data_IF_041704410654
#
_entry.id   IF_041704410654
#
_cell.length_a   1.000
_cell.length_b   1.000
_cell.length_c   1.000
_cell.angle_alpha   90.00
_cell.angle_beta   90.00
_cell.angle_gamma   90.00
#
_symmetry.space_group_name_H-M   'P 1'
#
loop_
_entity.id
_entity.type
_entity.pdbx_description
1 polymer ?
#
# COMPACT_ATOMS: atom_id res chain seq x y z
N UNK A 1 -10.37 -0.89 3.90
CA UNK A 1 -9.56 -0.43 5.03
C UNK A 1 -10.55 -0.45 6.25
N UNK A 2 -10.64 -1.26 7.22
CA UNK A 2 -11.67 -1.17 8.75
C UNK A 2 -11.12 -0.64 9.26
N UNK A 3 -11.58 0.14 9.89
CA UNK A 3 -11.57 1.72 11.28
C UNK A 3 -12.10 0.59 12.42
N UNK A 4 -11.75 0.59 13.23
CA UNK A 4 -12.19 0.14 14.97
C UNK A 4 -12.17 1.38 15.69
N UNK A 5 -12.95 1.53 16.42
CA UNK A 5 -13.41 2.50 17.92
C UNK A 5 -13.85 1.85 18.95
N UNK A 6 -13.19 1.65 19.89
CA UNK A 6 -13.30 1.24 21.16
C UNK A 6 -14.49 2.52 21.61
N UNK A 7 -15.28 2.01 22.64
CA UNK A 7 -16.08 2.98 23.26
C UNK A 7 -15.96 3.92 24.17
N UNK A 8 -14.73 4.15 25.02
CA UNK A 8 -13.83 4.56 25.26
C UNK A 8 -13.25 5.27 24.76
N UNK A 9 -12.43 5.39 23.52
CA UNK A 9 -12.09 6.39 22.55
C UNK A 9 -13.01 7.19 21.78
N UNK A 10 -14.18 7.13 21.44
CA UNK A 10 -15.24 7.57 21.08
C UNK A 10 -15.70 8.55 21.72
N UNK A 11 -15.72 7.89 23.54
CA UNK A 11 -16.36 9.26 23.75
C UNK A 11 -15.84 10.25 24.26
N UNK A 12 -14.24 10.18 24.53
CA UNK A 12 -13.45 11.47 24.38
C UNK A 12 -13.33 12.15 23.16
N UNK A 13 -13.35 11.53 21.71
CA UNK A 13 -13.14 11.95 20.58
C UNK A 13 -14.40 12.90 20.14
N UNK A 14 -15.60 12.55 20.64
CA UNK A 14 -17.00 13.05 20.14
C UNK A 14 -17.00 14.08 20.80
N UNK A 15 -16.05 13.92 22.27
CA UNK A 15 -16.48 15.27 23.35
C UNK A 15 -15.77 16.30 22.87
N UNK A 16 -14.54 16.13 21.82
CA UNK A 16 -13.53 17.56 21.53
C UNK A 16 -14.55 18.24 20.50
N UNK A 17 -14.32 19.50 20.86
CA UNK A 17 -14.22 20.89 20.00
C UNK A 17 -14.38 20.16 18.37
N UNK A 18 -14.90 20.49 17.55
CA UNK A 18 -14.69 20.30 16.53
C UNK A 18 -12.88 20.93 15.93
N UNK A 19 -12.11 20.31 15.27
CA UNK A 19 -11.00 21.12 14.13
C UNK A 19 -9.69 21.40 15.42
N UNK A 20 -9.71 20.99 16.17
CA UNK A 20 -8.48 21.11 17.06
C UNK A 20 -7.12 21.07 16.57
N UNK A 21 -6.93 20.05 16.06
CA UNK A 21 -5.32 19.26 15.07
C UNK A 21 -5.91 19.09 13.77
N UNK A 22 -4.32 18.75 13.28
CA UNK A 22 -4.61 18.48 11.70
C UNK A 22 -4.74 16.69 11.78
N UNK A 23 -4.52 16.10 13.18
CA UNK A 23 -4.87 14.72 13.18
C UNK A 23 -6.58 14.77 13.46
N UNK A 24 -6.80 15.67 13.93
CA UNK A 24 -8.60 16.11 14.46
C UNK A 24 -8.99 16.04 12.78
N UNK A 25 -8.58 16.89 12.00
CA UNK A 25 -9.38 16.84 10.30
C UNK A 25 -9.30 15.50 9.98
N UNK A 26 -7.78 15.05 9.74
CA UNK A 26 -7.75 13.45 9.10
C UNK A 26 -8.86 12.90 10.01
N UNK A 27 -9.32 12.67 11.32
CA UNK A 27 -10.27 11.85 11.35
C UNK A 27 -11.49 11.79 11.16
N UNK A 28 -12.11 13.57 11.06
CA UNK A 28 -13.27 13.74 10.52
C UNK A 28 -13.34 13.63 8.95
N UNK A 29 -12.27 13.94 8.27
CA UNK A 29 -12.12 13.37 6.83
C UNK A 29 -12.40 11.66 6.45
N UNK A 30 -11.46 10.86 7.69
CA UNK A 30 -11.80 9.39 7.50
C UNK A 30 -12.94 8.99 7.66
N UNK A 31 -13.67 9.87 8.75
CA UNK A 31 -15.30 9.11 8.81
C UNK A 31 -16.40 10.19 7.88
N UNK A 32 -15.82 11.31 7.08
CA UNK A 32 -17.11 11.80 6.50
C UNK A 32 -16.41 11.12 4.90
N UNK A 33 -15.32 11.42 4.33
CA UNK A 33 -14.99 11.22 2.95
C UNK A 33 -14.43 10.29 2.48
N UNK A 34 -13.85 9.24 3.18
CA UNK A 34 -12.95 8.41 2.61
C UNK A 34 -13.77 7.20 1.90
N UNK A 35 -13.21 6.37 0.94
CA UNK A 35 -14.22 5.77 0.21
C UNK A 35 -13.40 4.17 1.00
N UNK A 36 -14.47 3.21 0.37
CA UNK A 36 -14.08 1.46 0.74
C UNK A 36 -13.40 1.29 2.51
N UNK A 37 -14.50 2.27 2.99
CA UNK A 37 -14.02 2.14 4.31
C UNK A 37 -15.15 1.24 4.94
N UNK A 38 -15.26 0.30 5.85
CA UNK A 38 -16.03 -0.23 7.02
C UNK A 38 -15.37 0.69 8.32
N UNK A 39 -16.66 0.97 9.00
CA UNK A 39 -16.38 2.21 10.01
C UNK A 39 -17.18 0.59 11.36
N UNK A 40 -16.29 0.56 12.43
CA UNK A 40 -16.42 -0.75 13.32
C UNK A 40 -16.87 0.00 14.50
N UNK A 41 -17.75 0.25 15.45
CA UNK A 41 -18.06 0.57 16.73
C UNK A 41 -18.32 -0.61 17.47
N UNK A 42 -17.30 -0.59 18.81
CA UNK A 42 -17.49 -1.27 19.82
C UNK A 42 -19.05 -1.11 20.64
N UNK A 43 -19.65 -1.94 20.58
CA UNK A 43 -21.27 -1.88 21.09
C UNK A 43 -21.98 -2.92 20.90
N UNK A 44 -23.06 -3.07 21.51
CA UNK A 44 -24.53 -4.56 21.13
C UNK A 44 -24.63 -4.38 19.78
N UNK A 45 -24.75 -5.74 19.41
CA UNK A 45 -24.94 -5.79 17.28
C UNK A 45 -27.17 -5.72 17.49
N UNK A 46 -27.31 -4.72 18.26
CA UNK A 46 -28.84 -4.78 18.02
C UNK A 46 -29.28 -3.63 16.91
N UNK A 47 -29.77 -3.73 17.06
CA UNK A 47 -30.89 -2.86 15.80
C UNK A 47 -31.22 -1.38 16.57
N UNK A 48 -31.53 -1.49 18.04
CA UNK A 48 -31.51 -0.13 18.55
C UNK A 48 -30.48 0.75 18.87
N UNK A 49 -29.13 -0.14 19.20
CA UNK A 49 -27.60 0.39 19.45
C UNK A 49 -27.18 0.88 17.83
N UNK A 50 -27.89 0.11 17.11
CA UNK A 50 -27.39 0.36 16.35
C UNK A 50 -28.14 1.82 15.39
N UNK A 51 -29.37 1.81 15.51
CA UNK A 51 -29.96 3.10 15.52
C UNK A 51 -29.79 4.58 16.36
N UNK A 52 -29.22 4.02 17.29
CA UNK A 52 -28.34 5.29 18.40
C UNK A 52 -27.38 5.57 18.55
N UNK A 53 -26.35 4.68 17.08
CA UNK A 53 -25.01 5.02 17.24
C UNK A 53 -24.40 6.50 17.12
N UNK A 54 -24.19 7.33 17.86
CA UNK A 54 -23.93 8.96 17.62
C UNK A 54 -22.66 8.69 16.68
N UNK A 55 -21.80 8.39 16.03
CA UNK A 55 -21.10 7.97 15.24
C UNK A 55 -21.41 7.94 14.20
N UNK A 56 -22.61 7.13 13.93
CA UNK A 56 -23.35 6.99 12.50
C UNK A 56 -24.27 7.86 12.24
N UNK A 57 -25.09 8.60 13.46
CA UNK A 57 -25.90 10.15 13.62
C UNK A 57 -24.42 11.33 13.22
N UNK A 58 -24.14 11.64 13.81
CA UNK A 58 -22.72 12.30 12.84
C UNK A 58 -22.31 13.10 11.92
N UNK A 59 -21.71 11.04 11.09
CA UNK A 59 -20.88 11.69 10.03
C UNK A 59 -21.85 10.96 8.91
N UNK A 60 -23.41 10.62 9.11
CA UNK A 60 -23.99 10.28 8.17
C UNK A 60 -23.97 8.83 7.61
N UNK A 61 -23.24 7.98 7.92
CA UNK A 61 -22.36 6.49 7.67
C UNK A 61 -23.71 5.92 6.87
N UNK A 62 -24.21 5.77 5.76
CA UNK A 62 -25.44 5.39 4.98
C UNK A 62 -25.18 4.73 3.69
N UNK A 63 -24.55 3.25 3.46
CA UNK A 63 -24.66 2.41 2.42
C UNK A 63 -23.47 2.93 1.69
N UNK A 64 -23.07 2.41 0.18
CA UNK A 64 -22.38 2.83 -0.56
C UNK A 64 -20.77 2.18 -0.29
N UNK A 65 -19.92 3.34 -0.64
CA UNK A 65 -18.72 3.05 -0.65
C UNK A 65 -18.05 2.95 0.94
N UNK A 66 -19.32 3.48 2.27
CA UNK A 66 -18.65 3.38 3.66
C UNK A 66 -19.65 2.67 4.09
N UNK A 67 -19.51 1.51 5.11
CA UNK A 67 -20.09 0.74 5.78
C UNK A 67 -19.88 0.70 7.26
N UNK A 68 -20.94 0.87 8.05
CA UNK A 68 -21.15 0.73 9.32
C UNK A 68 -21.22 -0.81 9.89
N UNK A 69 -20.98 -1.09 11.43
CA UNK A 69 -21.44 -2.09 12.01
C UNK A 69 -20.85 -1.67 13.37
N UNK A 70 -21.67 -2.52 14.18
CA UNK A 70 -21.30 -2.37 15.77
C UNK A 70 -20.79 -3.82 15.73
N UNK A 71 -19.97 -3.98 16.90
CA UNK A 71 -19.21 -5.69 17.18
C UNK A 71 -18.99 -5.57 18.72
N UNK A 72 -19.59 -6.61 19.31
CA UNK A 72 -19.43 -6.97 20.76
C UNK A 72 -18.39 -7.38 21.21
N UNK A 73 -17.17 -7.88 20.19
CA UNK A 73 -15.96 -7.88 20.56
C UNK A 73 -15.21 -7.32 19.17
N UNK A 74 -14.48 -6.48 19.72
CA UNK A 74 -13.83 -5.66 18.13
C UNK A 74 -12.37 -6.53 18.28
N UNK A 75 -11.77 -7.31 19.31
CA UNK A 75 -10.40 -7.26 19.87
C UNK A 75 -10.42 -8.85 19.08
N UNK A 76 -11.50 -9.36 19.84
CA UNK A 76 -12.07 -11.29 18.72
C UNK A 76 -11.83 -11.09 16.88
N UNK A 77 -13.24 -9.72 16.69
CA UNK A 77 -12.53 -10.00 15.30
C UNK A 77 -11.59 -8.89 14.17
N UNK A 78 -10.88 -8.35 14.97
CA UNK A 78 -9.55 -7.96 14.57
C UNK A 78 -8.62 -8.89 14.30
N UNK A 79 -8.40 -9.82 15.13
CA UNK A 79 -7.67 -11.35 15.09
C UNK A 79 -8.08 -12.36 14.03
N UNK A 80 -9.34 -12.21 13.64
CA UNK A 80 -9.66 -13.28 12.67
C UNK A 80 -10.17 -12.24 11.12
N UNK A 81 -9.63 -10.53 11.07
CA UNK A 81 -9.26 -10.27 10.20
C UNK A 81 -8.43 -11.03 9.11
N UNK A 82 -9.10 -10.52 7.42
CA UNK A 82 -7.93 -10.82 6.56
C UNK A 82 -6.96 -10.48 6.61
N UNK A 83 -5.68 -11.22 5.82
CA UNK A 83 -4.26 -10.68 6.22
C UNK A 83 -4.14 -9.67 5.09
N UNK A 84 -5.13 -9.87 4.05
CA UNK A 84 -4.83 -8.45 2.71
C UNK A 84 -4.81 -7.15 3.22
N UNK A 85 -5.92 -6.80 3.99
CA UNK A 85 -6.07 -5.19 4.49
C UNK A 85 -5.55 -4.74 6.07
N UNK A 86 -5.09 -3.49 5.73
CA UNK A 86 -4.84 -2.94 6.79
C UNK A 86 -6.17 -2.34 7.44
N UNK A 87 -6.49 -2.62 8.71
CA UNK A 87 -6.93 -2.31 9.71
C UNK A 87 -6.13 -0.50 11.25
N UNK A 88 -7.21 0.43 10.95
CA UNK A 88 -6.50 1.45 12.09
C UNK A 88 -7.31 0.91 13.21
N UNK A 89 -7.46 0.72 14.25
CA UNK A 89 -7.57 0.51 15.58
C UNK A 89 -7.43 1.70 16.37
N UNK A 90 -8.36 2.27 17.25
CA UNK A 90 -8.58 3.53 17.81
C UNK A 90 -9.14 3.23 19.56
N UNK A 91 -8.46 2.71 20.24
CA UNK A 91 -8.62 3.06 21.40
C UNK A 91 -8.45 3.38 22.81
N UNK A 92 -8.66 3.34 24.20
CA UNK A 92 -7.95 3.72 25.36
C UNK A 92 -6.82 3.11 25.60
N UNK A 93 -7.32 2.01 25.55
CA UNK A 93 -6.06 0.48 25.83
C UNK A 93 -6.58 -0.88 24.76
N UNK A 94 -5.13 -1.22 24.90
CA UNK A 94 -5.62 -2.96 24.28
C UNK A 94 -5.47 -3.78 25.50
N UNK A 95 -6.36 -4.15 25.58
CA UNK A 95 -6.64 -5.79 26.14
C UNK A 95 -5.87 -6.92 25.65
N UNK A 96 -5.68 -6.85 24.45
CA UNK A 96 -5.20 -8.23 24.07
C UNK A 96 -3.66 -7.44 23.43
N UNK A 97 -3.09 -7.67 23.93
CA UNK A 97 -1.23 -7.02 23.55
C UNK A 97 -0.67 -7.32 22.23
N UNK A 98 -1.49 -9.14 22.14
CA UNK A 98 -1.17 -9.41 20.70
C UNK A 98 -1.37 -8.47 19.56
N UNK A 99 -2.62 -7.47 19.58
CA UNK A 99 -2.58 -6.83 18.72
C UNK A 99 -1.63 -5.94 18.47
N UNK A 100 -0.71 -5.40 19.43
CA UNK A 100 0.31 -5.00 19.05
C UNK A 100 1.75 -5.36 17.86
N UNK A 101 1.39 -6.57 18.24
CA UNK A 101 2.05 -7.35 17.06
C UNK A 101 2.10 -7.78 16.04
N UNK A 102 0.24 -7.44 15.95
CA UNK A 102 -0.14 -7.81 14.22
C UNK A 102 -0.13 -6.80 13.11
N UNK A 103 0.65 -7.10 12.06
CA UNK A 103 0.95 -6.42 11.07
C UNK A 103 -0.05 -6.00 10.44
N UNK A 104 -1.00 -6.18 10.37
CA UNK A 104 -2.48 -5.61 9.56
C UNK A 104 -3.82 -4.44 10.42
N UNK A 105 -2.63 -4.68 12.01
CA UNK A 105 -3.47 -3.69 12.63
C UNK A 105 -2.33 -2.23 13.36
N UNK A 106 -3.00 -1.41 12.56
CA UNK A 106 -2.45 -0.21 13.80
C UNK A 106 -2.86 0.11 14.85
N UNK A 107 -2.67 -0.20 16.16
CA UNK A 107 -3.13 0.32 17.09
C UNK A 107 -2.25 2.12 17.47
N UNK A 108 -4.03 2.49 17.81
CA UNK A 108 -3.92 3.95 17.80
C UNK A 108 -4.53 4.27 19.33
N UNK A 109 -3.65 4.60 20.22
CA UNK A 109 -3.89 4.76 21.65
C UNK A 109 -4.72 6.35 21.71
N UNK A 110 -5.38 6.71 22.51
CA UNK A 110 -5.78 7.82 23.20
C UNK A 110 -4.91 8.66 23.49
N UNK A 111 -3.68 8.40 24.14
CA UNK A 111 -2.47 8.86 24.38
C UNK A 111 -1.71 10.16 23.78
N UNK A 112 -1.58 9.07 22.70
CA UNK A 112 -0.81 8.61 21.55
C UNK A 112 -0.78 8.41 19.93
N UNK A 113 -1.99 8.53 19.52
CA UNK A 113 -2.74 8.88 18.24
C UNK A 113 -2.26 10.17 17.26
N UNK A 114 -2.56 11.30 18.36
CA UNK A 114 -1.64 12.41 17.58
C UNK A 114 -0.22 12.50 17.07
N UNK A 115 0.04 12.18 17.84
CA UNK A 115 1.83 12.07 17.77
C UNK A 115 2.27 10.85 16.62
N UNK A 116 1.71 9.67 16.57
CA UNK A 116 1.93 8.50 15.80
C UNK A 116 1.09 8.96 14.31
N UNK A 117 0.26 9.52 14.87
CA UNK A 117 -0.51 9.93 13.00
C UNK A 117 0.64 11.04 12.49
N UNK A 118 0.59 12.24 13.04
CA UNK A 118 1.63 13.18 12.75
C UNK A 118 2.88 12.17 11.88
N UNK A 119 3.43 11.40 12.91
CA UNK A 119 4.63 10.79 12.69
C UNK A 119 4.93 9.98 11.12
N UNK A 120 3.89 9.31 11.00
CA UNK A 120 3.60 8.31 9.90
C UNK A 120 3.41 9.34 8.51
N UNK A 121 2.57 10.04 8.88
CA UNK A 121 2.71 11.37 7.59
C UNK A 121 3.97 11.79 7.34
N UNK A 122 4.78 12.18 7.97
CA UNK A 122 5.92 12.62 8.07
C UNK A 122 6.72 11.49 7.48
N UNK A 123 6.58 10.30 7.85
CA UNK A 123 8.04 9.07 7.18
C UNK A 123 7.22 8.87 5.90
N UNK A 124 5.87 9.04 5.61
CA UNK A 124 5.42 8.37 4.24
C UNK A 124 4.61 9.36 3.51
N UNK A 125 4.75 10.47 3.80
CA UNK A 125 3.94 11.28 2.85
C UNK A 125 5.39 12.72 2.61
N UNK A 126 5.94 12.58 1.08
CA UNK A 126 7.08 13.09 0.72
C UNK A 126 6.73 13.31 -0.57
N UNK A 127 7.98 14.52 -1.20
CA UNK A 127 7.98 14.22 -2.76
C UNK A 127 9.57 15.31 -3.00
N UNK A 128 9.82 14.48 -3.99
CA UNK A 128 11.49 15.43 -4.63
C UNK A 128 11.42 15.47 -5.84
N UNK A 129 12.44 16.10 -6.64
CA UNK A 129 12.80 16.27 -7.82
C UNK A 129 14.09 14.72 -7.87
N UNK A 130 14.02 13.90 -9.01
CA UNK A 130 15.27 13.23 -9.38
C UNK A 130 15.77 14.28 -10.10
N UNK A 131 17.50 14.70 -9.99
CA UNK A 131 17.77 15.26 -11.29
C UNK A 131 18.91 14.39 -11.16
N UNK A 132 19.51 13.65 -10.04
CA UNK A 132 19.69 12.45 -10.54
C UNK A 132 20.10 11.46 -9.99
N UNK A 133 21.01 10.26 -9.91
CA UNK A 133 21.06 8.66 -9.30
C UNK A 133 20.79 9.20 -7.74
N UNK A 134 21.94 10.21 -6.95
CA UNK A 134 22.03 10.48 -5.62
C UNK A 134 20.93 10.76 -4.93
N UNK A 135 19.55 11.55 -5.72
CA UNK A 135 18.34 11.98 -4.89
C UNK A 135 17.91 10.82 -4.59
N UNK A 136 17.83 9.74 -5.20
CA UNK A 136 17.37 8.35 -4.44
C UNK A 136 17.84 8.57 -2.96
N UNK A 137 18.64 8.99 -2.48
CA UNK A 137 19.06 8.94 -0.86
C UNK A 137 18.29 9.24 -0.38
N UNK A 138 16.92 10.58 -0.92
CA UNK A 138 16.49 11.18 -0.25
C UNK A 138 15.09 10.17 0.30
N UNK A 139 14.89 9.27 -0.18
CA UNK A 139 13.70 8.70 0.19
C UNK A 139 13.93 8.06 1.38
N UNK A 140 12.89 8.16 2.06
CA UNK A 140 12.57 8.15 3.65
C UNK A 140 12.05 6.82 3.91
N UNK A 141 11.76 5.72 2.98
CA UNK A 141 10.98 4.75 3.09
C UNK A 141 11.58 3.61 4.24
N UNK A 142 12.82 3.44 4.46
CA UNK A 142 13.30 2.50 5.21
C UNK A 142 13.61 3.02 6.76
N UNK A 143 13.47 4.55 7.28
CA UNK A 143 13.12 4.94 8.46
C UNK A 143 12.12 4.54 8.92
N UNK A 144 10.78 4.31 7.73
CA UNK A 144 9.56 4.40 8.78
C UNK A 144 9.61 2.98 10.05
N UNK A 145 9.08 3.46 11.06
CA UNK A 145 8.43 2.69 11.94
C UNK A 145 7.06 2.02 11.39
N UNK A 146 6.22 2.47 10.61
CA UNK A 146 5.22 1.99 10.54
C UNK A 146 5.14 0.88 9.12
N UNK A 147 6.07 1.13 8.43
CA UNK A 147 6.44 -0.02 7.40
C UNK A 147 7.42 -1.14 8.17
N UNK A 148 8.39 -0.75 9.19
CA UNK A 148 9.10 -1.71 9.65
C UNK A 148 7.86 -3.07 10.24
N UNK A 149 7.31 -2.56 10.81
CA UNK A 149 5.80 -3.53 11.50
C UNK A 149 4.57 -4.04 10.56
N UNK A 150 4.48 -3.40 9.36
CA UNK A 150 3.19 -3.19 8.71
C UNK A 150 3.02 -3.61 7.16
N UNK A 151 4.40 -3.75 7.02
CA UNK A 151 4.81 -3.80 5.58
C UNK A 151 4.82 -5.40 5.04
N UNK A 152 3.98 -5.88 4.16
CA UNK A 152 3.94 -7.63 4.02
C UNK A 152 3.72 -7.98 2.98
N UNK A 153 3.36 -6.82 1.96
CA UNK A 153 3.06 -6.75 0.42
C UNK A 153 3.37 -5.27 -0.47
N UNK A 154 4.19 -5.91 -1.66
CA UNK A 154 4.96 -4.56 -2.17
C UNK A 154 3.82 -4.99 -3.67
N UNK A 155 3.46 -4.14 -4.04
CA UNK A 155 3.31 -3.96 -5.48
C UNK A 155 4.05 -3.18 -6.62
N UNK A 156 4.27 -3.70 -7.45
CA UNK A 156 5.37 -2.50 -8.21
C UNK A 156 4.37 -2.87 -9.85
N UNK A 157 4.49 -1.62 -10.24
CA UNK A 157 3.53 -1.27 -11.64
C UNK A 157 4.85 -0.56 -12.29
N UNK A 158 5.38 -1.48 -12.85
CA UNK A 158 6.38 -0.73 -14.64
C UNK A 158 6.81 -1.10 -15.44
N UNK A 159 5.82 -0.66 -16.46
CA UNK A 159 5.66 -1.68 -17.90
C UNK A 159 7.10 -2.03 -18.64
N UNK A 160 8.14 -0.84 -17.95
CA UNK A 160 9.62 -1.10 -19.09
C UNK A 160 10.45 -1.10 -17.69
N UNK A 161 10.29 -1.94 -16.48
CA UNK A 161 11.32 -2.33 -15.30
C UNK A 161 12.24 -3.15 -15.39
N UNK A 162 12.39 -4.06 -16.80
CA UNK A 162 13.22 -4.81 -17.62
C UNK A 162 13.61 -4.60 -18.78
N UNK A 163 13.72 -3.53 -19.07
CA UNK A 163 13.64 -2.94 -20.62
C UNK A 163 15.12 -2.89 -20.99
N UNK A 164 15.76 -2.49 -19.97
CA UNK A 164 17.44 -2.71 -20.29
C UNK A 164 18.00 -3.86 -20.11
N UNK A 165 17.51 -4.99 -19.43
CA UNK A 165 17.73 -6.54 -19.64
C UNK A 165 17.39 -6.95 -20.80
N UNK A 166 16.44 -6.59 -21.10
CA UNK A 166 15.84 -7.54 -22.34
C UNK A 166 15.97 -6.96 -23.58
N UNK A 167 17.20 -5.08 -23.26
CA UNK A 167 18.23 -5.38 -25.00
C UNK A 167 19.54 -5.92 -25.08
N UNK A 168 20.02 -6.11 -23.37
CA UNK A 168 21.13 -6.52 -23.45
C UNK A 168 21.44 -8.22 -23.18
N UNK A 169 20.51 -8.69 -22.23
CA UNK A 169 20.49 -10.06 -22.02
C UNK A 169 22.02 -9.77 -20.77
N UNK A 170 22.27 -9.02 -20.19
CA UNK A 170 22.87 -9.18 -18.85
C UNK A 170 21.95 -8.73 -17.43
N UNK A 171 22.21 -9.68 -16.37
CA UNK A 171 21.79 -9.30 -15.47
C UNK A 171 22.47 -8.05 -14.75
N UNK A 172 23.31 -8.03 -15.17
CA UNK A 172 24.00 -6.40 -14.24
C UNK A 172 22.84 -5.55 -14.84
N UNK A 173 21.71 -5.35 -15.76
CA UNK A 173 20.85 -4.14 -16.32
C UNK A 173 19.58 -4.80 -15.56
N UNK A 174 19.55 -5.40 -14.65
CA UNK A 174 18.68 -5.75 -14.17
C UNK A 174 18.24 -4.19 -13.55
N UNK A 175 17.52 -3.37 -13.66
CA UNK A 175 17.33 -2.10 -13.55
C UNK A 175 17.90 -1.54 -12.19
N UNK A 176 19.05 -0.86 -12.23
CA UNK A 176 19.48 -0.62 -10.42
C UNK A 176 19.04 0.56 -9.55
N UNK A 177 18.36 1.20 -10.17
CA UNK A 177 17.20 2.25 -9.50
C UNK A 177 15.69 1.24 -9.16
N UNK A 178 15.59 0.00 -9.80
CA UNK A 178 14.17 -0.89 -8.94
C UNK A 178 15.06 -1.99 -7.69
N UNK A 179 16.04 -1.99 -7.94
CA UNK A 179 16.91 -3.05 -6.95
C UNK A 179 17.41 -1.88 -5.86
N UNK A 180 17.64 -0.86 -6.29
CA UNK A 180 18.01 0.25 -5.32
C UNK A 180 17.01 0.74 -4.42
N UNK A 181 15.46 0.96 -4.88
CA UNK A 181 14.51 1.27 -3.94
C UNK A 181 13.81 -0.02 -3.36
N UNK A 182 14.26 -1.17 -3.96
CA UNK A 182 13.53 -2.86 -2.83
C UNK A 182 14.97 -2.62 -2.32
N UNK A 183 16.37 -2.58 -2.42
CA UNK A 183 16.87 -2.53 -1.29
C UNK A 183 16.84 -1.39 -0.26
N UNK A 184 16.40 -0.09 -0.65
CA UNK A 184 16.14 0.74 0.90
C UNK A 184 14.78 0.27 1.31
N UNK A 185 13.78 -0.42 0.59
CA UNK A 185 12.69 -0.79 1.31
C UNK A 185 13.28 -2.12 2.01
N UNK A 186 13.55 -2.85 1.98
CA UNK A 186 13.86 -4.27 2.15
C UNK A 186 15.23 -4.84 3.30
N UNK A 187 16.04 -3.86 3.07
CA UNK A 187 17.19 -3.68 3.78
C UNK A 187 17.33 -4.19 5.22
N UNK A 188 16.47 -4.69 5.78
CA UNK A 188 16.14 -4.72 7.20
C UNK A 188 15.64 -6.42 7.75
N UNK A 189 16.03 -7.50 8.65
CA UNK A 189 15.62 -8.61 9.04
C UNK A 189 13.90 -8.35 9.14
N UNK A 190 13.45 -7.73 9.69
CA UNK A 190 11.92 -7.79 9.94
C UNK A 190 10.92 -7.47 8.43
N UNK A 191 11.77 -7.58 7.67
CA UNK A 191 10.62 -8.05 6.33
C UNK A 191 10.87 -9.39 5.72
N UNK A 192 10.88 -10.48 6.61
CA UNK A 192 10.75 -11.07 6.53
C UNK A 192 9.03 -12.06 5.84
N UNK A 193 9.36 -12.56 4.66
CA UNK A 193 7.94 -12.50 4.17
C UNK A 193 6.94 -11.39 3.24
N UNK A 194 8.00 -11.00 3.11
CA UNK A 194 7.46 -9.65 1.61
C UNK A 194 7.44 -10.24 0.43
N UNK A 195 6.25 -10.47 0.05
CA UNK A 195 5.29 -10.64 -0.86
C UNK A 195 5.99 -9.47 -2.27
N UNK A 196 6.44 -9.69 -3.40
CA UNK A 196 6.51 -8.70 -4.08
C UNK A 196 5.98 -9.02 -5.20
N UNK A 197 4.56 -8.48 -5.66
CA UNK A 197 4.07 -8.62 -7.09
C UNK A 197 4.55 -7.62 -7.86
N UNK A 198 5.28 -7.86 -9.18
CA UNK A 198 5.69 -7.12 -10.08
C UNK A 198 4.96 -7.14 -11.79
N UNK A 199 4.42 -6.00 -11.82
CA UNK A 199 3.50 -6.15 -13.67
C UNK A 199 4.41 -5.15 -14.86
N UNK A 200 4.75 -6.15 -15.79
CA UNK A 200 5.67 -5.32 -16.74
C UNK A 200 4.93 -5.84 -17.39
N UNK A 201 5.33 -4.76 -19.11
CA UNK A 201 5.04 -5.45 -20.52
C UNK A 201 6.14 -6.26 -20.93
N UNK A 202 5.35 -6.84 -22.17
CA UNK A 202 6.14 -7.71 -22.95
C UNK A 202 6.97 -6.71 -24.06
N UNK A 203 8.41 -6.52 -24.01
CA UNK A 203 9.14 -5.73 -24.46
C UNK A 203 9.35 -6.04 -25.84
N UNK A 204 8.95 -5.33 -27.05
CA UNK A 204 8.81 -5.19 -28.24
C UNK A 204 10.43 -5.24 -28.60
N UNK A 205 10.94 -6.08 -28.69
CA UNK A 205 12.61 -6.28 -29.70
C UNK A 205 11.94 -7.48 -30.78
N UNK A 206 11.43 -7.12 -31.70
CA UNK A 206 10.90 -7.59 -33.01
C UNK A 206 11.51 -9.47 -32.25
N UNK A 207 10.56 -9.81 -32.10
CA UNK A 207 10.11 -11.46 -31.96
C UNK A 207 11.53 -12.48 -31.38
N UNK A 208 11.06 -11.98 -29.98
CA UNK A 208 11.64 -13.07 -28.96
C UNK A 208 10.46 -14.30 -29.21
N UNK A 209 10.57 -15.27 -29.14
CA UNK A 209 9.55 -16.62 -28.87
C UNK A 209 9.30 -16.29 -27.61
N UNK A 210 7.97 -16.95 -27.26
CA UNK A 210 6.92 -17.00 -26.11
C UNK A 210 8.17 -18.28 -25.28
N UNK A 211 8.60 -19.08 -25.44
CA UNK A 211 10.17 -19.55 -24.47
C UNK A 211 11.40 -18.61 -24.09
N UNK A 212 11.21 -17.98 -25.39
CA UNK A 212 12.57 -16.90 -24.67
C UNK A 212 12.17 -16.01 -23.57
N UNK A 213 10.93 -15.64 -23.78
CA UNK A 213 10.69 -14.71 -22.68
C UNK A 213 10.51 -15.06 -21.37
N UNK A 214 9.82 -16.33 -21.34
CA UNK A 214 9.54 -17.08 -19.91
C UNK A 214 10.69 -17.48 -19.58
N UNK A 215 12.04 -17.68 -19.98
CA UNK A 215 13.05 -17.93 -19.47
C UNK A 215 14.18 -16.88 -19.17
N UNK A 216 14.11 -15.35 -19.82
CA UNK A 216 14.73 -14.60 -19.31
C UNK A 216 13.80 -13.96 -17.75
N UNK A 217 11.96 -14.10 -17.83
CA UNK A 217 11.73 -13.79 -17.04
C UNK A 217 12.26 -15.01 -15.42
N UNK A 218 12.73 -16.30 -15.75
CA UNK A 218 12.85 -16.97 -14.79
C UNK A 218 14.24 -16.46 -14.90
N UNK A 219 15.46 -15.93 -15.43
CA UNK A 219 16.75 -15.99 -15.00
C UNK A 219 16.41 -14.15 -14.02
N UNK A 220 15.28 -13.92 -14.36
CA UNK A 220 15.31 -12.31 -13.98
C UNK A 220 14.96 -12.62 -12.36
N UNK A 221 13.99 -13.94 -12.52
CA UNK A 221 13.47 -14.52 -10.96
C UNK A 221 14.65 -14.77 -9.92
N UNK A 222 15.43 -16.00 -10.61
CA UNK A 222 16.75 -16.08 -10.07
C UNK A 222 17.61 -15.39 -9.41
N UNK A 223 17.68 -14.25 -10.30
CA UNK A 223 18.75 -13.07 -10.33
C UNK A 223 18.46 -12.54 -9.02
N UNK A 224 16.52 -12.32 -8.53
CA UNK A 224 16.55 -11.30 -7.59
C UNK A 224 16.11 -12.02 -6.52
N UNK A 225 16.01 -13.30 -6.59
CA UNK A 225 15.88 -14.57 -5.23
C UNK A 225 17.38 -14.18 -4.59
N UNK A 226 18.59 -14.27 -5.35
CA UNK A 226 20.14 -14.10 -5.05
C UNK A 226 20.05 -13.00 -4.12
N UNK A 227 19.08 -11.74 -4.72
CA UNK A 227 19.07 -10.31 -3.72
C UNK A 227 18.40 -10.05 -2.83
N UNK A 228 17.35 -10.55 -2.84
CA UNK A 228 16.07 -10.23 -1.70
C UNK A 228 16.50 -11.23 -0.69
N UNK A 229 16.07 -10.65 0.64
CA UNK A 229 15.47 -11.54 1.77
C UNK A 229 15.47 -13.05 1.58
N UNK A 230 16.15 -13.87 2.33
CA UNK A 230 15.75 -15.15 2.03
C UNK A 230 14.47 -15.92 2.43
N UNK A 231 14.04 -15.36 2.85
CA UNK A 231 12.32 -15.58 3.28
C UNK A 231 11.38 -14.71 2.34
N UNK A 232 11.73 -13.65 1.63
CA UNK A 232 10.42 -13.24 0.43
C UNK A 232 10.54 -14.04 -0.47
N UNK A 233 9.06 -13.59 -1.33
CA UNK A 233 8.81 -13.87 -2.35
C UNK A 233 8.46 -13.12 -3.32
N UNK A 234 8.74 -13.64 -5.07
CA UNK A 234 8.89 -12.27 -5.48
C UNK A 234 7.91 -13.26 -6.90
N UNK A 235 6.66 -12.33 -7.20
CA UNK A 235 6.23 -12.95 -8.20
C UNK A 235 5.67 -12.04 -9.57
N UNK A 236 5.97 -12.14 -10.71
CA UNK A 236 6.53 -11.78 -12.62
C UNK A 236 4.85 -11.78 -12.84
N UNK A 237 3.96 -10.56 -13.29
CA UNK A 237 3.48 -10.99 -14.16
C UNK A 237 3.25 -10.27 -15.25
N UNK A 238 3.39 -11.12 -16.31
CA UNK A 238 3.56 -10.57 -17.65
C UNK A 238 1.78 -9.98 -17.82
N UNK A 239 2.11 -8.68 -18.67
CA UNK A 239 1.18 -8.04 -19.14
C UNK A 239 0.34 -8.72 -20.50
N UNK A 240 1.80 -8.76 -20.84
CA UNK A 240 1.43 -9.58 -22.73
C UNK A 240 1.34 -8.15 -23.46
N UNK A 241 1.61 -8.03 -24.82
CA UNK A 241 0.77 -7.21 -25.97
C UNK A 241 -0.94 -7.27 -26.14
N UNK A 242 -1.25 -8.80 -25.94
CA UNK A 242 -2.10 -9.09 -26.44
C UNK A 242 -3.51 -8.08 -25.41
N UNK A 243 -2.76 -7.79 -24.13
CA UNK A 243 -4.05 -6.93 -23.35
C UNK A 243 -4.08 -5.50 -23.57
N UNK A 244 -3.21 -4.67 -24.68
CA UNK A 244 -3.50 -3.16 -25.09
C UNK A 244 -5.45 -3.28 -24.92
N UNK A 245 -6.17 -3.63 -24.15
CA UNK A 245 -7.35 -3.28 -24.20
C UNK A 245 -7.68 -2.15 -23.24
N UNK A 246 -8.29 -0.43 -23.65
CA UNK A 246 -8.37 0.06 -22.96
C UNK A 246 -8.81 -0.02 -22.03
N UNK A 247 -9.05 -1.01 -21.05
CA UNK A 247 -9.48 -1.34 -19.78
C UNK A 247 -8.51 -1.12 -18.87
N UNK A 248 -7.56 -1.86 -19.11
CA UNK A 248 -6.10 -2.04 -18.07
C UNK A 248 -5.31 -1.01 -18.39
N UNK A 249 -5.23 -0.09 -18.23
CA UNK A 249 -3.88 0.96 -18.29
C UNK A 249 -3.20 0.80 -16.83
N UNK A 250 -1.98 -0.04 -17.24
CA UNK A 250 -0.83 -0.23 -16.43
C UNK A 250 0.56 1.12 -16.59
N UNK A 251 0.06 1.88 -17.34
CA UNK A 251 1.62 2.88 -18.25
C UNK A 251 1.82 4.04 -16.69
N UNK A 252 1.26 3.94 -15.56
CA UNK A 252 1.42 4.72 -14.41
C UNK A 252 2.45 3.65 -13.51
N UNK A 253 3.74 4.39 -13.68
CA UNK A 253 5.24 3.89 -12.85
C UNK A 253 4.58 4.23 -11.18
N UNK A 254 4.25 3.00 -10.57
CA UNK A 254 4.38 3.14 -9.54
C UNK A 254 4.77 1.49 -8.22
N UNK A 255 4.82 2.21 -6.85
CA UNK A 255 5.48 0.96 -5.95
C UNK A 255 4.20 1.38 -4.66
N UNK A 256 3.12 0.46 -4.56
CA UNK A 256 2.31 0.31 -3.29
C UNK A 256 2.14 -0.94 -3.00
N UNK A 257 2.05 -0.49 -1.59
CA UNK A 257 1.22 -1.43 -0.44
C UNK A 257 -0.10 -1.11 0.24
N UNK A 258 -0.30 -1.71 1.31
CA UNK A 258 -1.54 -1.50 2.30
C UNK A 258 -1.07 0.23 2.72
N UNK A 259 0.12 0.38 2.93
CA UNK A 259 0.56 1.54 3.54
C UNK A 259 0.77 3.11 2.76
N UNK A 260 1.37 3.00 1.84
CA UNK A 260 1.58 3.48 1.01
C UNK A 260 1.82 3.73 -1.01
N UNK A 261 1.79 4.60 -1.46
CA UNK A 261 1.75 4.64 -2.61
C UNK A 261 3.23 5.83 -3.33
N UNK A 262 4.02 4.89 -3.24
CA UNK A 262 5.22 5.44 -4.29
C UNK A 262 5.13 5.57 -5.72
N UNK A 263 4.60 6.88 -6.41
CA UNK A 263 4.58 7.60 -7.84
C UNK A 263 5.70 7.95 -8.07
N UNK A 264 6.67 7.73 -9.04
CA UNK A 264 7.86 7.96 -9.73
C UNK A 264 7.74 8.36 -11.42
N UNK A 265 7.61 9.69 -11.88
CA UNK A 265 7.35 10.31 -13.37
C UNK A 265 8.20 9.58 -14.28
N UNK A 266 9.24 9.38 -14.40
CA UNK A 266 10.48 8.67 -14.85
C UNK A 266 10.58 7.36 -14.96
N UNK A 267 10.01 6.49 -14.13
CA UNK A 267 10.06 5.02 -13.87
C UNK A 267 11.30 4.87 -13.09
N UNK A 268 11.34 3.33 -12.87
CA UNK A 268 12.10 2.98 -12.29
C UNK A 268 13.39 2.90 -13.26
N UNK A 269 13.89 3.21 -14.46
CA UNK A 269 14.94 3.06 -14.96
C UNK A 269 16.21 4.24 -15.40
N UNK A 270 17.15 4.26 -15.70
CA UNK A 270 18.90 5.25 -15.13
C UNK A 270 18.26 6.20 -16.47
N UNK A 271 17.54 6.23 -17.43
CA UNK A 271 17.06 7.02 -18.28
C UNK A 271 16.52 8.60 -17.31
N UNK A 272 17.73 9.96 -17.86
CA UNK A 272 17.39 11.15 -17.22
C UNK A 272 17.49 12.28 -18.38
N UNK A 273 17.17 11.91 -19.58
CA UNK A 273 17.24 12.69 -20.97
C UNK A 273 15.96 13.56 -21.12
N UNK A 274 14.71 13.42 -19.94
CA UNK A 274 13.76 14.51 -20.36
C UNK A 274 13.58 15.12 -18.72
N UNK A 275 13.44 16.28 -18.74
CA UNK A 275 13.25 16.98 -17.04
C UNK A 275 11.56 16.90 -17.58
N UNK A 276 11.24 16.55 -17.81
CA UNK A 276 9.04 15.78 -18.15
C UNK A 276 9.29 15.06 -17.20
N UNK A 277 8.56 15.08 -15.91
CA UNK A 277 8.23 13.60 -15.02
C UNK A 277 8.98 13.08 -14.19
N UNK A 278 10.05 14.35 -13.64
CA UNK A 278 11.47 13.80 -12.63
C UNK A 278 10.46 13.64 -11.08
N UNK A 279 9.26 13.90 -10.96
CA UNK A 279 8.76 13.83 -9.81
C UNK A 279 8.57 12.99 -9.00
N UNK A 280 9.00 13.06 -8.01
CA UNK A 280 8.55 11.24 -6.69
C UNK A 280 7.81 11.82 -5.77
N UNK A 281 6.94 11.22 -5.55
CA UNK A 281 5.80 11.70 -4.56
C UNK A 281 5.60 10.43 -4.05
N UNK A 282 5.38 10.29 -2.83
CA UNK A 282 5.11 9.46 -2.12
C UNK A 282 3.29 9.80 -1.23
N UNK A 283 2.58 9.06 -0.92
CA UNK A 283 1.60 9.43 -0.05
C UNK A 283 1.22 7.84 0.77
N UNK A 284 0.35 8.96 1.90
CA UNK A 284 0.04 7.22 2.93
C UNK A 284 -1.41 6.74 2.90
N UNK A 285 -2.11 6.07 3.41
CA UNK A 285 -3.24 6.05 4.04
C UNK A 285 -3.80 7.10 5.15
N UNK A 286 -2.63 7.44 5.53
CA UNK A 286 -3.53 9.06 6.09
C UNK A 286 -3.64 9.84 5.23
N UNK A 287 -3.24 9.99 3.81
CA UNK A 287 -3.72 11.14 3.08
C UNK A 287 -4.78 10.53 2.51
N UNK A 288 -6.22 11.41 1.97
CA UNK A 288 -7.33 11.08 1.72
C UNK A 288 -6.63 10.61 0.01
N UNK A 289 -5.99 11.56 -0.23
CA UNK A 289 -5.85 10.75 -1.44
C UNK A 289 -5.04 10.10 -1.84
N UNK A 290 -3.62 9.93 -1.23
CA UNK A 290 -3.46 8.72 -0.88
C UNK A 290 -4.00 6.77 -0.89
N UNK A 291 -4.81 7.01 -0.11
CA UNK A 291 -6.01 5.85 0.15
C UNK A 291 -6.75 5.62 -0.93
N UNK A 292 -7.08 6.58 -2.04
CA UNK A 292 -7.92 6.93 -2.96
C UNK A 292 -7.50 6.01 -4.04
N UNK A 293 -5.67 6.30 -4.47
CA UNK A 293 -4.75 5.94 -5.48
C UNK A 293 -4.41 4.48 -4.79
N UNK A 294 -4.41 4.26 -3.61
CA UNK A 294 -4.08 2.69 -3.33
C UNK A 294 -4.98 1.72 -3.57
N UNK A 295 -6.34 2.22 -2.77
CA UNK A 295 -7.43 1.22 -3.11
C UNK A 295 -7.51 1.11 -4.71
N UNK A 296 -7.56 2.22 -6.16
CA UNK A 296 -7.67 2.45 -6.83
C UNK A 296 -6.46 1.25 -7.91
N UNK A 297 -5.85 1.30 -7.39
CA UNK A 297 -4.14 0.12 -8.25
C UNK A 297 -4.74 -1.39 -7.68
N UNK A 298 -5.09 -1.84 -6.33
CA UNK A 298 -5.60 -2.63 -5.98
C UNK A 298 -6.28 -3.17 -6.62
N UNK A 299 -7.56 -2.51 -6.91
CA UNK A 299 -9.05 -3.09 -7.90
C UNK A 299 -8.77 -3.33 -9.29
N UNK A 300 -7.51 -2.20 -9.75
CA UNK A 300 -7.23 -2.58 -11.13
C UNK A 300 -6.52 -3.75 -11.05
N UNK A 301 -5.56 -4.15 -10.45
CA UNK A 301 -4.83 -5.43 -10.38
C UNK A 301 -5.57 -6.64 -10.20
N UNK A 302 -6.55 -6.51 -8.59
CA UNK A 302 -7.22 -7.72 -8.72
C UNK A 302 -8.73 -8.14 -9.78
N UNK A 303 -9.00 -7.23 -10.54
CA UNK A 303 -9.82 -7.20 -11.82
C UNK A 303 -9.29 -8.02 -13.08
N UNK A 304 -7.70 -7.32 -12.60
CA UNK A 304 -6.96 -7.70 -14.37
C UNK A 304 -6.78 -8.93 -13.87
N UNK A 305 -6.05 -9.52 -12.54
CA UNK A 305 -5.78 -10.83 -12.03
C UNK A 305 -7.11 -11.98 -12.73
N UNK A 306 -8.15 -11.59 -12.41
CA UNK A 306 -9.25 -12.25 -12.23
C UNK A 306 -9.61 -12.65 -13.75
N UNK A 307 -9.89 -11.10 -14.21
CA UNK A 307 -10.59 -11.22 -15.54
C UNK A 307 -9.54 -11.64 -16.87
N UNK A 308 -8.37 -11.12 -16.64
CA UNK A 308 -7.58 -11.36 -17.83
C UNK A 308 -6.66 -12.58 -17.70
N UNK A 309 -6.41 -13.31 -16.65
CA UNK A 309 -6.23 -14.26 -15.89
C UNK A 309 -4.33 -14.23 -16.56
N UNK A 310 -3.75 -13.40 -16.40
CA UNK A 310 -2.53 -13.05 -16.99
C UNK A 310 -1.59 -14.66 -16.07
N UNK A 311 -0.42 -14.64 -16.86
CA UNK A 311 0.60 -15.64 -16.78
C UNK A 311 1.36 -14.89 -15.70
N UNK A 312 1.84 -15.72 -14.42
CA UNK A 312 1.95 -15.35 -13.86
C UNK A 312 3.30 -16.32 -13.45
N UNK A 313 4.58 -15.95 -13.15
CA UNK A 313 5.53 -16.50 -12.46
C UNK A 313 5.73 -16.71 -11.02
N UNK A 314 6.06 -17.71 -10.37
CA UNK A 314 6.36 -17.49 -9.11
C UNK A 314 7.85 -18.96 -9.14
#
# INVERSE_FOLDING_TARGET
MKVYFSKEFLTVFLSKPAYNSDVDQFLDLLLSSYSEIQIIQEGASTTEAFANSELRLRYGISGGSRTFSLSDNIEKEIATCSTDCISLYFTSETRDKSLYENPNVIVLNLEDYEGKITQFKKELTFGFILDNLKDWNKLTLSQSSLLKKHLRKLTVLDPYIFSEYYKSGREENIERPFLYILNKIVEEDYLCDLEILTITEEYDHQRKSVVSYARDIRGIMEFLDGVMPSLSSLKVIDNGKSNRSSKFDFHDRNIYSNLFILKVGVGFTEKHSDYTNSEVECYSIFDKWGHDLIRHRKRMVSKYVQTARPKIYN
#
